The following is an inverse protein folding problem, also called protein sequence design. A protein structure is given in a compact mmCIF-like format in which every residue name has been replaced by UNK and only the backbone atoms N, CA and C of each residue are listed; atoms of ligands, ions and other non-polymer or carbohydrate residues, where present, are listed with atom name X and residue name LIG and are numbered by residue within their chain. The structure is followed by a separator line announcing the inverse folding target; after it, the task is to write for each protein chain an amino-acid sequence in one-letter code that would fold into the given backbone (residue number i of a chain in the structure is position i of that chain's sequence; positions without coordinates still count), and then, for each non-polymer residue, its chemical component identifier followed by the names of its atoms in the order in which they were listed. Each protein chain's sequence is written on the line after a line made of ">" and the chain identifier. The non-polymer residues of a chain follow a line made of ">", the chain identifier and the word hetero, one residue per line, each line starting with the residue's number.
data_IF_288430784265
#
_entry.id   IF_288430784265
#
_cell.length_a   1.000
_cell.length_b   1.000
_cell.length_c   1.000
_cell.angle_alpha   90.00
_cell.angle_beta   90.00
_cell.angle_gamma   90.00
#
_symmetry.space_group_name_H-M   'P 1'
#
loop_
_entity.id
_entity.type
_entity.pdbx_description
1 polymer ?
#
# COMPACT_ATOMS: atom_id res chain seq x y z
N UNK A 1 -15.52 10.12 -29.44
CA UNK A 1 -14.33 10.00 -28.83
C UNK A 1 -14.84 8.59 -27.60
N UNK A 2 -14.96 7.24 -28.22
CA UNK A 2 -15.27 6.18 -26.74
C UNK A 2 -14.24 7.10 -25.76
N UNK A 3 -14.73 7.22 -24.60
CA UNK A 3 -14.02 7.37 -23.51
C UNK A 3 -13.45 5.87 -22.62
N UNK A 4 -11.93 5.62 -22.41
CA UNK A 4 -11.83 4.36 -22.12
C UNK A 4 -11.69 4.39 -20.28
N UNK A 5 -12.97 3.59 -20.02
CA UNK A 5 -12.58 3.67 -18.33
C UNK A 5 -12.01 2.67 -17.82
N UNK A 6 -10.82 2.65 -17.12
CA UNK A 6 -10.39 1.71 -16.27
C UNK A 6 -10.95 2.31 -14.70
N UNK A 7 -10.89 0.73 -14.34
CA UNK A 7 -11.20 0.50 -12.76
C UNK A 7 -9.63 0.73 -11.56
N UNK A 8 -9.91 1.36 -10.66
CA UNK A 8 -8.95 1.68 -9.74
C UNK A 8 -9.44 1.10 -8.16
N UNK A 9 -8.79 0.40 -7.53
CA UNK A 9 -8.52 -0.17 -6.22
C UNK A 9 -8.90 0.93 -5.72
N UNK A 10 -9.78 1.21 -4.66
CA UNK A 10 -10.20 1.55 -2.99
C UNK A 10 -8.57 1.68 -2.15
N UNK A 11 -8.44 2.51 -1.74
CA UNK A 11 -7.26 2.46 -0.92
C UNK A 11 -8.31 2.08 0.71
N UNK A 12 -7.16 1.58 1.30
CA UNK A 12 -7.38 1.47 3.24
C UNK A 12 -7.48 2.43 3.74
N UNK A 13 -8.04 2.58 4.58
CA UNK A 13 -8.01 3.63 5.73
C UNK A 13 -7.37 3.01 7.04
N UNK A 14 -6.68 4.12 7.63
CA UNK A 14 -6.38 3.69 9.20
C UNK A 14 -6.43 5.05 10.07
N UNK A 15 -6.45 5.00 11.56
CA UNK A 15 -6.24 6.36 12.03
C UNK A 15 -4.80 6.65 12.80
N UNK A 16 -4.25 7.67 12.93
CA UNK A 16 -2.95 7.86 13.65
C UNK A 16 -2.82 7.12 14.50
N UNK A 17 -1.43 6.73 15.03
CA UNK A 17 -0.72 5.80 15.67
C UNK A 17 0.34 6.35 16.33
N UNK A 18 0.72 6.53 17.52
CA UNK A 18 2.16 6.85 18.22
C UNK A 18 3.10 5.94 18.22
N UNK A 19 3.97 5.99 16.82
CA UNK A 19 5.14 5.18 17.26
C UNK A 19 5.89 5.53 18.13
N UNK A 20 6.35 6.63 18.72
CA UNK A 20 7.57 7.47 19.28
C UNK A 20 8.22 6.53 20.49
N UNK A 21 7.04 6.77 21.49
CA UNK A 21 7.12 5.87 22.71
C UNK A 21 7.38 4.55 22.75
N UNK A 22 6.40 3.43 22.15
CA UNK A 22 6.99 2.75 21.97
C UNK A 22 7.90 1.95 21.27
N UNK A 23 8.26 2.49 20.27
CA UNK A 23 9.48 1.86 19.57
C UNK A 23 10.89 2.92 20.15
N UNK A 24 10.90 3.70 20.80
CA UNK A 24 12.09 4.57 21.96
C UNK A 24 12.20 3.04 22.93
N UNK A 25 11.34 3.23 23.34
CA UNK A 25 11.29 2.51 24.86
C UNK A 25 11.70 1.21 24.04
N UNK A 26 11.01 -0.01 23.43
CA UNK A 26 11.77 -0.96 22.68
C UNK A 26 13.19 -0.79 22.46
N UNK A 27 13.34 0.01 21.75
CA UNK A 27 15.07 0.46 21.57
C UNK A 27 15.55 0.65 22.66
N UNK A 28 15.38 1.59 23.70
CA UNK A 28 16.18 1.48 24.70
C UNK A 28 16.43 0.20 25.49
N UNK A 29 15.66 -0.66 25.66
CA UNK A 29 15.48 -1.60 26.25
C UNK A 29 16.26 -3.09 25.85
N UNK A 30 15.81 -3.01 24.35
CA UNK A 30 16.68 -4.32 23.41
C UNK A 30 17.99 -4.04 23.40
N UNK A 31 18.91 -2.67 23.13
CA UNK A 31 19.62 -2.24 22.64
C UNK A 31 20.72 -1.63 23.56
N UNK A 32 20.36 -1.09 25.03
CA UNK A 32 20.86 -0.61 25.89
C UNK A 32 21.04 1.03 25.28
N UNK A 33 20.61 1.45 24.79
CA UNK A 33 20.74 2.75 24.35
C UNK A 33 21.41 3.70 25.39
N UNK A 34 22.65 4.36 24.56
CA UNK A 34 23.37 5.29 25.83
C UNK A 34 22.74 6.68 25.26
N UNK A 35 23.34 7.76 26.17
CA UNK A 35 23.27 9.20 26.01
C UNK A 35 23.64 9.90 24.57
N UNK A 36 24.56 8.90 24.40
CA UNK A 36 25.28 9.71 22.91
C UNK A 36 24.22 9.53 21.93
N UNK A 37 23.83 8.34 21.75
CA UNK A 37 22.76 7.97 20.20
C UNK A 37 21.26 7.99 20.78
N UNK A 38 20.77 8.24 22.25
CA UNK A 38 19.39 8.71 22.57
C UNK A 38 18.86 9.41 21.77
N UNK A 39 19.77 10.83 21.74
CA UNK A 39 18.64 11.88 20.62
C UNK A 39 18.72 11.47 19.03
N UNK A 40 19.61 10.69 18.69
CA UNK A 40 19.30 10.05 17.06
C UNK A 40 18.11 9.27 17.07
N UNK A 41 18.31 8.19 17.70
CA UNK A 41 17.23 6.81 17.63
C UNK A 41 15.78 8.10 17.92
N UNK A 42 15.66 8.69 18.95
CA UNK A 42 14.90 9.43 18.87
C UNK A 42 14.41 10.26 17.60
N UNK A 43 15.39 11.09 17.15
CA UNK A 43 14.60 11.74 16.30
C UNK A 43 14.54 10.95 15.06
N UNK A 44 15.21 9.87 14.41
CA UNK A 44 15.04 8.83 13.99
C UNK A 44 13.48 8.42 13.25
N UNK A 45 12.75 7.66 15.24
CA UNK A 45 11.59 6.98 15.26
C UNK A 45 10.63 8.42 15.14
N UNK A 46 10.69 9.46 15.88
CA UNK A 46 10.27 10.72 15.53
C UNK A 46 9.72 10.76 13.67
N UNK A 47 10.70 10.87 12.99
CA UNK A 47 10.80 11.03 11.32
C UNK A 47 9.46 9.99 10.63
N UNK A 48 10.01 8.65 11.25
CA UNK A 48 9.49 7.79 10.95
C UNK A 48 7.66 8.19 11.28
N UNK A 49 7.79 8.13 12.22
CA UNK A 49 5.81 8.49 13.19
C UNK A 49 5.76 9.24 11.98
N UNK A 50 6.03 10.85 11.63
CA UNK A 50 5.94 11.82 10.53
C UNK A 50 5.58 11.13 9.00
N UNK A 51 6.61 10.41 8.59
CA UNK A 51 6.23 9.80 7.70
C UNK A 51 5.22 8.53 7.64
N UNK A 52 4.76 8.00 8.30
CA UNK A 52 3.55 7.44 8.71
C UNK A 52 2.20 8.30 8.35
N UNK A 53 2.23 8.65 8.90
CA UNK A 53 0.94 9.95 9.03
C UNK A 53 0.55 10.47 7.36
N UNK A 54 1.78 10.49 6.81
CA UNK A 54 2.06 11.31 5.83
C UNK A 54 1.54 10.41 4.64
N UNK A 55 2.37 9.07 4.99
CA UNK A 55 1.49 7.87 4.14
C UNK A 55 0.50 7.34 4.57
N UNK A 56 -0.37 7.51 5.28
CA UNK A 56 -1.26 6.63 5.41
C UNK A 56 -2.65 7.63 5.93
N UNK A 57 -2.20 8.38 6.75
CA UNK A 57 -3.42 9.63 7.38
C UNK A 57 -3.90 10.51 7.17
N UNK A 58 -2.70 11.80 5.32
CA UNK A 58 -2.79 12.17 4.56
C UNK A 58 -3.72 12.05 3.66
N UNK A 59 -4.68 12.70 3.04
CA UNK A 59 -5.27 12.97 1.33
C UNK A 59 -3.87 12.28 0.66
N UNK A 60 -3.23 11.31 0.07
CA UNK A 60 -2.89 11.22 -1.10
C UNK A 60 -3.52 11.41 -2.51
N UNK A 61 -2.75 12.48 -3.09
CA UNK A 61 -2.98 12.87 -4.18
C UNK A 61 -2.97 11.54 -5.39
N UNK A 62 -3.30 11.44 -6.42
CA UNK A 62 -3.38 10.68 -7.80
C UNK A 62 -1.73 11.46 -8.59
N UNK A 63 -0.79 11.06 -7.73
CA UNK A 63 0.55 11.55 -8.67
C UNK A 63 1.78 10.85 -7.93
N UNK A 64 2.75 10.90 -8.96
CA UNK A 64 3.88 9.67 -8.50
C UNK A 64 4.67 10.51 -6.84
N UNK A 65 4.70 11.55 -6.65
CA UNK A 65 4.81 11.72 -5.30
C UNK A 65 4.23 11.36 -4.12
N UNK A 66 3.23 11.21 -4.05
CA UNK A 66 2.07 10.64 -3.00
C UNK A 66 2.50 9.17 -3.05
N UNK A 67 2.93 8.23 -4.30
CA UNK A 67 3.18 6.83 -4.35
C UNK A 67 4.98 6.58 -3.94
N UNK A 68 5.86 7.49 -4.06
CA UNK A 68 7.04 7.70 -3.16
C UNK A 68 6.94 7.84 -1.70
N UNK A 69 5.87 8.44 -1.16
CA UNK A 69 5.55 8.87 0.02
C UNK A 69 4.99 6.91 0.73
N UNK A 70 3.98 6.73 0.11
CA UNK A 70 3.93 5.29 0.56
C UNK A 70 4.94 4.35 0.50
N UNK A 71 5.66 4.10 -0.34
CA UNK A 71 6.51 3.16 -0.73
C UNK A 71 7.81 3.23 -0.11
N UNK A 72 8.28 4.92 0.46
CA UNK A 72 9.31 4.87 1.15
C UNK A 72 8.56 4.33 2.65
N UNK A 73 7.45 4.84 3.20
CA UNK A 73 6.98 3.97 4.37
C UNK A 73 6.57 2.61 4.33
N UNK A 74 6.34 2.05 3.13
CA UNK A 74 7.01 0.69 3.10
C UNK A 74 8.37 -0.25 3.64
N UNK A 75 9.27 0.47 2.20
CA UNK A 75 10.56 0.63 2.82
C UNK A 75 11.07 0.51 4.43
N UNK A 76 10.63 1.84 4.90
CA UNK A 76 11.05 1.62 6.09
C UNK A 76 10.58 0.74 7.10
N UNK A 77 8.96 0.04 7.18
CA UNK A 77 8.66 -0.98 7.93
C UNK A 77 9.90 -2.41 7.61
N UNK A 78 9.56 -2.88 6.38
CA UNK A 78 10.93 -3.77 5.55
C UNK A 78 11.94 -3.49 6.68
N UNK A 79 12.96 -2.08 6.43
CA UNK A 79 14.45 -1.97 6.90
C UNK A 79 14.28 -2.27 8.44
N UNK A 80 12.91 -2.46 8.88
CA UNK A 80 13.23 -2.20 10.63
C UNK A 80 12.79 -3.74 11.21
N UNK A 81 11.64 -4.46 10.39
CA UNK A 81 11.10 -5.54 10.87
C UNK A 81 12.14 -6.60 11.82
N UNK A 82 13.36 -6.28 11.32
CA UNK A 82 14.32 -8.18 12.01
C UNK A 82 14.52 -7.26 12.96
N UNK A 83 14.68 -5.91 13.49
CA UNK A 83 15.58 -5.28 14.43
C UNK A 83 14.67 -4.67 15.43
N UNK A 84 13.31 -4.53 15.24
CA UNK A 84 12.32 -3.84 15.76
C UNK A 84 11.26 -5.00 15.73
N UNK A 85 10.90 -5.48 17.14
CA UNK A 85 10.01 -6.32 16.96
C UNK A 85 8.49 -6.10 17.06
N UNK A 86 7.73 -5.87 16.50
CA UNK A 86 6.28 -5.36 16.88
C UNK A 86 5.65 -6.30 16.82
N UNK A 87 5.04 -6.59 17.99
CA UNK A 87 3.72 -7.93 18.64
C UNK A 87 3.27 -7.61 19.87
N UNK A 88 2.22 -8.48 19.72
CA UNK A 88 1.15 -8.09 21.15
C UNK A 88 2.28 -8.62 22.13
N UNK A 89 3.62 -9.69 22.15
CA UNK A 89 4.31 -9.63 23.33
C UNK A 89 5.44 -8.90 23.79
N UNK A 90 6.08 -8.45 22.62
CA UNK A 90 7.16 -7.62 22.71
C UNK A 90 7.00 -6.23 22.52
N UNK A 91 6.51 -5.45 22.03
CA UNK A 91 6.15 -3.88 21.05
C UNK A 91 5.09 -3.91 21.22
N UNK A 92 4.18 -3.94 21.68
CA UNK A 92 2.84 -4.05 21.38
C UNK A 92 2.54 -2.17 20.35
N UNK A 93 2.29 -1.81 19.52
CA UNK A 93 1.70 -1.24 18.95
C UNK A 93 0.49 -1.63 18.10
N UNK A 94 -0.63 -0.96 18.40
CA UNK A 94 -1.82 -1.41 17.60
C UNK A 94 -2.23 -0.48 16.36
N UNK A 95 -2.49 -1.34 14.94
CA UNK A 95 -2.23 -1.04 14.10
C UNK A 95 -4.07 -1.36 13.87
N UNK A 96 -4.84 -0.31 13.64
CA UNK A 96 -6.20 -0.75 12.66
C UNK A 96 -6.31 -0.09 11.62
N UNK A 97 -6.58 -1.16 10.48
CA UNK A 97 -7.11 -0.62 9.12
C UNK A 97 -8.60 -1.16 8.92
N UNK A 98 -9.05 -0.48 7.91
CA UNK A 98 -10.52 -0.53 7.63
C UNK A 98 -10.29 -1.78 6.31
N UNK A 99 -11.32 -2.29 5.66
CA UNK A 99 -11.45 -3.25 4.77
C UNK A 99 -11.61 -1.76 3.87
N UNK A 100 -11.11 -2.08 2.59
CA UNK A 100 -11.24 -0.86 1.27
C UNK A 100 -12.34 -1.32 0.51
N UNK A 101 -12.51 -2.54 0.32
CA UNK A 101 -14.31 -2.30 -0.06
C UNK A 101 -15.37 -1.89 0.69
N UNK A 102 -15.30 -2.04 2.09
CA UNK A 102 -16.34 -2.03 2.98
C UNK A 102 -17.01 -0.78 2.81
N UNK A 103 -18.11 -0.10 2.06
CA UNK A 103 -19.32 0.74 2.52
C UNK A 103 -20.25 1.13 3.79
N UNK A 104 -19.82 0.08 4.93
CA UNK A 104 -20.67 -0.16 5.59
C UNK A 104 -22.08 -0.36 5.73
N UNK A 105 -21.83 -2.24 5.26
CA UNK A 105 -22.55 -2.67 4.84
C UNK A 105 -23.08 -3.43 6.18
N UNK A 106 -24.55 -3.17 6.65
CA UNK A 106 -25.31 -3.74 7.86
C UNK A 106 -24.91 -5.56 8.28
N UNK A 107 -24.39 -6.31 6.90
CA UNK A 107 -23.80 -7.58 7.03
C UNK A 107 -22.66 -8.19 6.77
N UNK A 108 -22.69 -8.73 8.25
CA UNK A 108 -20.68 -9.66 8.39
C UNK A 108 -19.62 -9.95 7.76
N UNK A 109 -19.92 -8.51 6.83
CA UNK A 109 -18.27 -8.48 7.04
C UNK A 109 -17.60 -7.51 8.24
N UNK A 110 -16.21 -7.94 8.36
CA UNK A 110 -15.27 -8.20 9.37
C UNK A 110 -14.81 -6.16 8.63
N UNK A 111 -15.50 -5.07 8.51
CA UNK A 111 -15.46 -3.77 8.66
C UNK A 111 -13.52 -3.65 8.74
N UNK A 112 -13.06 -4.35 9.81
CA UNK A 112 -11.83 -3.72 10.06
C UNK A 112 -11.10 -4.59 10.96
N UNK A 113 -9.91 -4.69 11.11
CA UNK A 113 -9.04 -4.98 12.30
C UNK A 113 -8.51 -4.94 12.79
N UNK A 114 -7.97 -4.73 14.04
CA UNK A 114 -6.87 -4.13 15.16
C UNK A 114 -6.10 -5.21 15.58
N UNK A 115 -4.93 -5.16 15.61
CA UNK A 115 -4.30 -5.72 15.95
C UNK A 115 -2.62 -5.02 16.06
N UNK A 116 -1.80 -6.03 16.86
CA UNK A 116 -0.99 -5.43 17.46
C UNK A 116 0.75 -6.24 16.64
N UNK A 117 1.08 -5.96 15.06
CA UNK A 117 1.67 -6.91 14.41
C UNK A 117 2.09 -5.88 13.32
N UNK A 118 3.60 -5.86 13.59
CA UNK A 118 4.29 -5.13 12.32
C UNK A 118 3.94 -5.54 10.93
N UNK A 119 3.77 -6.89 10.56
CA UNK A 119 3.70 -7.13 9.75
C UNK A 119 2.32 -7.14 8.64
N UNK A 120 1.03 -7.07 9.55
CA UNK A 120 -0.12 -6.60 9.39
C UNK A 120 -0.01 -5.34 8.77
N UNK A 121 1.01 -3.97 9.78
CA UNK A 121 0.75 -3.12 8.86
C UNK A 121 1.63 -2.73 7.65
N UNK A 122 2.43 -3.71 7.51
CA UNK A 122 3.25 -3.59 6.28
C UNK A 122 2.56 -4.24 4.72
N UNK A 123 1.95 -5.32 5.53
CA UNK A 123 0.53 -6.15 4.11
C UNK A 123 -0.38 -4.61 3.45
N UNK A 124 -0.90 -3.87 4.86
CA UNK A 124 -1.91 -2.69 4.54
C UNK A 124 -1.39 -1.40 3.65
N UNK A 125 -0.25 -0.74 4.08
CA UNK A 125 0.49 -0.04 3.66
C UNK A 125 0.67 -0.78 1.85
N UNK A 126 1.45 -2.05 2.18
CA UNK A 126 1.60 -2.96 0.74
C UNK A 126 0.38 -2.70 -0.32
N UNK A 127 -0.56 -2.54 0.13
CA UNK A 127 -2.11 -3.05 -0.73
C UNK A 127 -2.10 -1.54 -0.71
N UNK A 128 -2.00 -0.40 -0.35
CA UNK A 128 -1.85 1.15 -0.25
C UNK A 128 -1.24 1.51 -1.69
N UNK A 129 0.25 0.87 -1.48
CA UNK A 129 0.78 1.04 -2.90
C UNK A 129 -0.08 0.85 -4.00
N UNK A 130 -0.09 -0.64 -4.18
CA UNK A 130 -0.39 -1.33 -5.53
C UNK A 130 -2.30 -0.42 -5.62
N UNK A 131 -3.18 -0.07 -4.67
CA UNK A 131 -4.33 0.71 -4.80
C UNK A 131 -3.67 1.70 -5.89
N UNK A 132 -2.87 2.91 -5.09
CA UNK A 132 -2.50 4.15 -5.57
C UNK A 132 -2.22 4.06 -7.29
N UNK A 133 -1.26 2.75 -7.50
CA UNK A 133 -0.54 2.99 -8.74
C UNK A 133 -1.49 2.36 -9.73
N UNK A 134 -2.48 1.87 -8.98
CA UNK A 134 -3.94 1.59 -10.32
C UNK A 134 -4.90 3.43 -10.30
N UNK A 135 -4.77 3.45 -9.33
CA UNK A 135 -5.72 5.39 -9.25
C UNK A 135 -4.49 6.24 -10.34
N UNK A 136 -2.89 5.82 -10.31
CA UNK A 136 -2.55 7.02 -11.20
C UNK A 136 -2.37 6.33 -12.69
N UNK A 137 -2.76 5.31 -12.61
CA UNK A 137 -3.17 4.75 -14.03
C UNK A 137 -3.94 5.03 -14.90
N UNK A 138 -5.15 4.71 -14.00
CA UNK A 138 -6.60 5.05 -14.12
C UNK A 138 -6.94 6.70 -14.70
N UNK A 139 -6.03 7.77 -14.64
CA UNK A 139 -5.73 9.03 -14.18
C UNK A 139 -5.46 9.44 -15.66
N UNK A 140 -4.30 8.91 -16.18
CA UNK A 140 -3.99 8.75 -17.39
C UNK A 140 -4.92 9.37 -18.75
N UNK A 141 -4.69 10.24 -19.13
CA UNK A 141 -5.42 10.92 -20.27
C UNK A 141 -5.51 9.96 -21.81
N UNK A 142 -4.08 9.39 -21.87
CA UNK A 142 -4.35 8.19 -22.85
C UNK A 142 -4.28 9.36 -24.31
N UNK A 143 -3.60 10.32 -24.22
CA UNK A 143 -3.73 11.33 -25.44
C UNK A 143 -2.25 10.42 -26.09
N UNK A 144 -1.35 10.68 -25.51
CA UNK A 144 -0.03 10.46 -25.81
C UNK A 144 0.73 9.47 -25.63
N UNK A 145 1.54 8.74 -26.21
CA UNK A 145 2.34 7.36 -26.38
C UNK A 145 2.66 7.37 -24.54
N UNK A 146 3.58 8.05 -24.12
CA UNK A 146 3.79 8.23 -23.29
C UNK A 146 2.89 7.48 -22.04
N UNK A 147 1.71 8.59 -21.83
CA UNK A 147 0.23 8.55 -21.33
C UNK A 147 0.13 6.48 -20.98
N UNK A 148 0.04 6.04 -22.10
CA UNK A 148 -0.17 4.79 -22.41
C UNK A 148 0.52 3.77 -21.56
N UNK A 149 1.88 4.31 -22.14
CA UNK A 149 3.03 3.27 -21.45
C UNK A 149 2.56 3.61 -19.73
N UNK A 150 2.92 4.46 -19.36
CA UNK A 150 2.54 5.00 -17.67
C UNK A 150 1.29 3.89 -17.37
N UNK A 151 0.05 4.13 -17.75
CA UNK A 151 -1.08 3.65 -17.43
C UNK A 151 -0.58 1.93 -17.33
N UNK A 152 0.08 1.30 -18.67
CA UNK A 152 0.14 0.00 -18.72
C UNK A 152 1.14 -0.20 -17.65
N UNK A 153 2.57 0.30 -17.58
CA UNK A 153 3.42 0.11 -16.35
C UNK A 153 2.56 0.13 -15.08
N UNK A 154 1.71 1.06 -14.96
CA UNK A 154 1.43 1.08 -13.41
C UNK A 154 0.54 0.18 -12.71
N UNK A 155 -0.57 -0.23 -14.06
CA UNK A 155 -1.33 -1.42 -13.50
C UNK A 155 -0.37 -2.64 -13.81
N UNK A 156 0.55 -2.77 -13.90
CA UNK A 156 1.48 -4.50 -14.25
C UNK A 156 2.35 -4.16 -12.82
N UNK A 157 2.60 -2.88 -12.29
CA UNK A 157 3.47 -2.90 -11.06
C UNK A 157 2.14 -3.19 -9.92
N UNK A 158 0.97 -2.85 -10.24
CA UNK A 158 -0.23 -2.69 -9.47
C UNK A 158 -0.52 -4.54 -9.20
N UNK A 159 -0.60 -4.67 -10.36
CA UNK A 159 -0.63 -6.51 -10.64
C UNK A 159 -0.10 -6.93 -9.69
N UNK A 160 1.25 -6.75 -9.47
CA UNK A 160 2.68 -7.39 -9.14
C UNK A 160 2.20 -6.98 -7.34
N UNK A 161 2.08 -6.41 -6.82
CA UNK A 161 2.01 -5.95 -5.78
C UNK A 161 0.34 -6.92 -5.40
N UNK A 162 -0.25 -6.73 -5.93
CA UNK A 162 -1.69 -7.76 -5.49
C UNK A 162 -0.99 -9.19 -5.96
N UNK A 163 -0.49 -9.61 -6.21
CA UNK A 163 0.13 -11.34 -6.88
C UNK A 163 1.10 -11.38 -5.48
N UNK A 164 1.72 -10.25 -4.95
CA UNK A 164 2.48 -10.87 -3.66
C UNK A 164 2.16 -10.94 -2.63
N UNK A 165 1.12 -9.78 -2.19
CA UNK A 165 0.43 -9.86 -0.92
C UNK A 165 -0.29 -11.11 -1.34
N UNK A 166 -0.81 -11.69 -1.99
CA UNK A 166 -1.81 -13.16 -2.55
C UNK A 166 -0.78 -14.28 -1.60
N UNK A 167 0.41 -14.35 -2.30
CA UNK A 167 1.19 -15.49 -1.94
C UNK A 167 1.60 -15.12 -0.34
N UNK A 168 2.02 -14.24 -0.04
CA UNK A 168 2.79 -13.29 1.69
C UNK A 168 1.85 -13.32 2.69
N UNK A 169 0.42 -13.01 2.40
CA UNK A 169 -0.14 -12.58 3.50
C UNK A 169 -0.81 -12.96 4.89
N UNK A 170 -0.72 -14.39 4.34
CA UNK A 170 -1.31 -15.64 5.19
C UNK A 170 -0.38 -15.80 6.04
N UNK A 171 0.91 -16.19 5.58
CA UNK A 171 2.31 -16.32 5.90
C UNK A 171 2.46 -14.75 7.08
N UNK A 172 1.90 -13.91 6.89
CA UNK A 172 2.44 -12.57 7.15
C UNK A 172 1.69 -11.97 8.71
N UNK A 173 0.39 -12.47 8.46
CA UNK A 173 -0.90 -12.12 9.55
C UNK A 173 -1.39 -13.49 10.21
N UNK A 174 -1.13 -13.22 11.28
CA UNK A 174 -1.71 -14.68 12.03
C UNK A 174 -3.29 -14.69 12.36
N UNK A 175 -3.96 -13.77 12.45
CA UNK A 175 -5.07 -13.59 12.50
C UNK A 175 -5.94 -13.61 10.95
N UNK A 176 -7.11 -14.24 10.67
CA UNK A 176 -7.23 -13.68 10.05
C UNK A 176 -8.02 -12.73 8.98
N UNK A 177 -7.24 -11.77 8.17
CA UNK A 177 -6.89 -10.49 7.27
C UNK A 177 -8.72 -9.90 7.12
N UNK A 178 -8.73 -8.52 7.07
CA UNK A 178 -9.76 -8.22 6.04
C UNK A 178 -10.22 -8.70 4.92
N UNK A 179 -11.65 -8.92 4.55
CA UNK A 179 -11.46 -9.46 2.88
C UNK A 179 -10.70 -9.07 1.70
N UNK A 180 -10.41 -7.84 1.74
CA UNK A 180 -9.68 -7.21 1.18
C UNK A 180 -8.19 -7.69 0.69
N UNK A 181 -7.96 -8.03 2.13
CA UNK A 181 -6.35 -8.90 1.68
C UNK A 181 -6.59 -10.27 2.18
N UNK A 182 -7.63 -11.02 1.70
CA UNK A 182 -7.94 -12.08 1.21
C UNK A 182 -7.39 -12.79 0.06
N UNK A 183 -6.42 -13.99 -0.38
CA UNK A 183 -5.91 -14.51 -1.32
C UNK A 183 -6.90 -14.29 -2.56
N UNK A 184 -8.13 -15.05 -2.12
CA UNK A 184 -8.80 -15.03 -3.62
C UNK A 184 -9.39 -13.32 -3.98
N UNK A 185 -9.62 -12.25 -2.90
CA UNK A 185 -9.56 -10.97 -3.18
C UNK A 185 -8.17 -10.58 -4.02
N UNK A 186 -6.93 -10.53 -3.93
CA UNK A 186 -5.95 -10.90 -4.13
C UNK A 186 -5.56 -10.37 -5.77
N UNK A 187 -6.15 -11.90 -5.35
CA UNK A 187 -6.07 -12.67 -7.45
C UNK A 187 -6.63 -12.07 -8.31
N UNK A 188 -7.99 -12.04 -7.22
CA UNK A 188 -8.80 -10.91 -8.61
C UNK A 188 -8.55 -9.65 -8.92
N UNK A 189 -7.87 -8.93 -8.05
CA UNK A 189 -7.59 -7.36 -7.78
C UNK A 189 -5.95 -7.54 -8.82
N UNK A 190 -4.75 -8.69 -8.53
CA UNK A 190 -3.77 -8.62 -9.41
C UNK A 190 -4.50 -8.91 -11.61
N UNK A 191 -5.12 -10.17 -10.72
CA UNK A 191 -5.70 -10.36 -12.58
C UNK A 191 -6.34 -9.30 -13.59
N UNK A 192 -7.25 -8.13 -12.62
CA UNK A 192 -8.03 -7.07 -12.65
C UNK A 192 -6.85 -6.15 -13.66
N UNK A 193 -6.12 -5.71 -12.27
CA UNK A 193 -4.85 -5.12 -12.84
C UNK A 193 -3.94 -5.51 -14.09
N UNK A 194 -3.89 -6.74 -14.29
CA UNK A 194 -3.30 -6.86 -15.29
C UNK A 194 -4.24 -6.98 -17.09
N UNK A 195 -5.70 -7.27 -16.80
CA UNK A 195 -6.25 -7.03 -18.00
C UNK A 195 -6.39 -5.76 -18.75
N UNK A 196 -6.35 -4.58 -17.29
CA UNK A 196 -5.97 -3.43 -17.55
C UNK A 196 -5.02 -2.57 -18.49
N UNK A 197 -3.97 -3.43 -17.61
CA UNK A 197 -2.92 -3.23 -18.49
C UNK A 197 -2.44 -3.49 -19.88
N UNK A 198 -2.87 -4.60 -19.71
CA UNK A 198 -2.79 -5.17 -21.59
C UNK A 198 -3.96 -4.38 -22.37
N UNK A 199 -5.35 -3.65 -21.80
CA UNK A 199 -5.79 -3.06 -22.35
C UNK A 199 -4.95 -1.97 -23.16
N UNK A 200 -4.22 -1.10 -22.10
CA UNK A 200 -3.63 0.16 -22.11
C UNK A 200 -3.11 -0.45 -23.46
N UNK A 201 -2.36 -1.33 -23.49
CA UNK A 201 -0.99 -1.97 -24.69
C UNK A 201 -2.16 -2.21 -25.93
N UNK A 202 -3.24 -2.55 -26.09
CA UNK A 202 -3.67 -2.85 -27.14
C UNK A 202 -4.33 -1.28 -27.85
N UNK A 203 -4.97 -0.34 -26.40
CA UNK A 203 -5.48 1.00 -26.96
C UNK A 203 -4.29 1.66 -28.10
N UNK A 204 -2.78 1.47 -27.23
CA UNK A 204 -1.81 2.18 -27.94
C UNK A 204 -1.79 1.57 -29.11
N UNK A 205 -1.74 0.32 -29.63
CA UNK A 205 -1.33 -0.41 -30.81
C UNK A 205 -2.38 0.03 -31.90
N UNK A 206 -4.23 0.20 -31.14
CA UNK A 206 -5.01 0.41 -32.18
C UNK A 206 -4.90 2.24 -32.44
N UNK A 207 -4.45 2.94 -31.85
CA UNK A 207 -3.95 4.35 -32.38
C UNK A 207 -2.88 4.47 -33.27
N UNK A 208 -1.78 3.37 -32.89
CA UNK A 208 -1.26 3.64 -34.24
C UNK A 208 -1.42 3.42 -35.49
N UNK A 209 -2.08 2.16 -35.60
CA UNK A 209 -2.93 1.68 -36.21
C UNK A 209 -3.69 2.24 -37.39
N UNK A 210 -4.61 3.12 -36.46
CA UNK A 210 -5.50 3.94 -36.89
C UNK A 210 -5.05 5.39 -37.85
N UNK A 211 -3.44 5.91 -37.03
CA UNK A 211 -2.85 7.13 -37.59
C UNK A 211 -2.51 6.98 -38.93
N UNK A 212 -1.60 6.16 -39.22
CA UNK A 212 -1.09 5.11 -40.11
C UNK A 212 -2.35 4.97 -41.45
N UNK A 213 -3.47 4.63 -41.25
CA UNK A 213 -4.49 4.42 -42.27
C UNK A 213 -4.92 5.99 -42.83
N UNK A 214 -4.89 6.78 -42.29
CA UNK A 214 -5.42 8.03 -42.82
C UNK A 214 -4.33 8.62 -43.40
#
# INVERSE_FOLDING_TARGET
>A
MSQYGFLAVPLKSTHDVDLVKPLTTYIDSVYNTTDDNRAEVTEAVQELNKLRSKACCQPLDKHQSALDIVTRYYDQLVAIENKIIISATQNPVVFKWKDAFDKGSLFFSKASLSISDGSFERAAVLFNCGALMSHIAASQPLLTDEEMKTAAKLFQQSAGVFARLKDTVLGMVQQDPTPDLMPDTLAGLSALMLAQAQEAIYIKAYKVYASLSK
#
